data_IF_051256281206
#
_entry.id   IF_051256281206
#
_cell.length_a   1.000
_cell.length_b   1.000
_cell.length_c   1.000
_cell.angle_alpha   90.00
_cell.angle_beta   90.00
_cell.angle_gamma   90.00
#
_symmetry.space_group_name_H-M   'P 1'
#
loop_
_entity.id
_entity.type
_entity.pdbx_description
1 polymer ?
#
# COMPACT_ATOMS: atom_id res chain seq x y z
N UNK A 1 -16.20 -11.24 -21.93
CA UNK A 1 -15.47 -9.87 -21.87
C UNK A 1 -15.68 -9.03 -21.97
N UNK A 2 -16.42 -8.39 -23.34
CA UNK A 2 -17.40 -7.08 -23.34
C UNK A 2 -18.27 -6.88 -22.90
N UNK A 3 -19.34 -8.42 -22.96
CA UNK A 3 -20.61 -8.04 -22.32
C UNK A 3 -20.31 -7.87 -20.47
N UNK A 4 -19.08 -8.39 -19.86
CA UNK A 4 -19.00 -8.05 -18.38
C UNK A 4 -18.99 -6.34 -18.52
N UNK A 5 -18.57 -5.28 -19.28
CA UNK A 5 -18.56 -4.06 -19.52
C UNK A 5 -20.36 -3.42 -19.40
N UNK A 6 -21.12 -4.31 -19.86
CA UNK A 6 -22.44 -3.62 -20.00
C UNK A 6 -23.22 -4.12 -18.76
N UNK A 7 -22.86 -5.32 -18.23
CA UNK A 7 -23.82 -6.32 -17.39
C UNK A 7 -22.93 -5.57 -15.72
N UNK A 8 -21.72 -5.52 -15.50
CA UNK A 8 -21.30 -5.13 -14.43
C UNK A 8 -22.16 -3.84 -13.88
N UNK A 9 -21.91 -2.70 -14.54
CA UNK A 9 -22.55 -1.34 -14.07
C UNK A 9 -24.17 -1.28 -13.82
N UNK A 10 -24.72 -2.35 -14.66
CA UNK A 10 -26.02 -2.52 -14.47
C UNK A 10 -26.68 -2.92 -12.89
N UNK A 11 -25.81 -3.78 -12.14
CA UNK A 11 -26.19 -4.24 -10.89
C UNK A 11 -26.16 -3.16 -10.28
N UNK A 12 -26.87 -3.21 -9.03
CA UNK A 12 -27.63 -2.54 -8.15
C UNK A 12 -26.41 -2.37 -6.42
N UNK A 13 -25.96 -3.17 -6.63
CA UNK A 13 -25.04 -3.78 -5.60
C UNK A 13 -23.46 -3.03 -5.73
N UNK A 14 -23.05 -1.99 -5.11
CA UNK A 14 -21.76 -1.66 -5.52
C UNK A 14 -20.82 -2.55 -5.31
N UNK A 15 -20.50 -3.25 -4.07
CA UNK A 15 -19.89 -4.05 -3.70
C UNK A 15 -19.72 -5.44 -4.41
N UNK A 16 -20.82 -6.20 -4.96
CA UNK A 16 -21.17 -7.00 -5.98
C UNK A 16 -20.30 -6.51 -7.34
N UNK A 17 -20.43 -5.03 -8.02
CA UNK A 17 -19.98 -4.37 -8.68
C UNK A 17 -18.47 -4.20 -8.42
N UNK A 18 -18.23 -3.35 -7.80
CA UNK A 18 -16.36 -3.41 -7.10
C UNK A 18 -15.46 -4.75 -7.42
N UNK A 19 -16.15 -6.16 -6.68
CA UNK A 19 -16.00 -7.76 -6.59
C UNK A 19 -15.81 -8.39 -8.03
N UNK A 20 -17.15 -8.05 -9.16
CA UNK A 20 -16.92 -8.25 -10.64
C UNK A 20 -15.79 -7.91 -11.42
N UNK A 21 -15.31 -6.67 -11.17
CA UNK A 21 -14.71 -5.63 -11.76
C UNK A 21 -13.60 -6.41 -11.81
N UNK A 22 -13.14 -6.44 -10.33
CA UNK A 22 -11.46 -7.26 -9.87
C UNK A 22 -11.43 -8.80 -10.31
N UNK A 23 -12.42 -9.24 -10.21
CA UNK A 23 -12.70 -11.02 -10.68
C UNK A 23 -12.41 -11.13 -11.81
N UNK A 24 -13.23 -10.63 -12.97
CA UNK A 24 -12.96 -10.22 -14.12
C UNK A 24 -11.85 -9.74 -15.23
N UNK A 25 -11.61 -8.67 -13.82
CA UNK A 25 -9.61 -8.51 -14.29
C UNK A 25 -9.13 -9.21 -14.47
N UNK A 26 -9.04 -9.59 -12.94
CA UNK A 26 -8.01 -10.87 -13.17
C UNK A 26 -7.78 -11.99 -14.37
N UNK A 27 -9.17 -12.35 -14.37
CA UNK A 27 -9.48 -13.63 -15.81
C UNK A 27 -9.23 -12.68 -16.82
N UNK A 28 -9.34 -11.20 -17.25
CA UNK A 28 -8.43 -10.80 -18.43
C UNK A 28 -7.60 -11.29 -18.84
N UNK A 29 -6.58 -10.87 -17.51
CA UNK A 29 -5.24 -10.95 -17.50
C UNK A 29 -4.75 -11.99 -17.70
N UNK A 30 -5.17 -13.36 -17.10
CA UNK A 30 -4.94 -14.56 -16.96
C UNK A 30 -4.89 -15.09 -18.96
N UNK A 31 -5.96 -15.08 -19.35
CA UNK A 31 -6.58 -14.86 -20.81
C UNK A 31 -5.60 -13.68 -21.74
N UNK A 32 -4.58 -13.24 -21.23
CA UNK A 32 -4.12 -12.54 -22.21
C UNK A 32 -4.90 -10.71 -22.78
N UNK A 33 -6.21 -10.64 -22.07
CA UNK A 33 -7.16 -9.82 -22.53
C UNK A 33 -6.67 -8.43 -21.73
N UNK A 34 -5.29 -7.94 -22.05
CA UNK A 34 -4.23 -7.11 -20.75
C UNK A 34 -5.45 -5.70 -20.89
N UNK A 35 -5.92 -5.44 -22.88
CA UNK A 35 -6.61 -4.18 -22.82
C UNK A 35 -7.84 -4.17 -22.07
N UNK A 36 -8.79 -5.39 -21.29
CA UNK A 36 -9.75 -5.37 -21.11
C UNK A 36 -9.52 -5.20 -19.62
N UNK A 37 -8.64 -6.28 -18.90
CA UNK A 37 -8.11 -5.87 -17.68
C UNK A 37 -8.06 -4.64 -16.95
N UNK A 38 -6.91 -3.72 -18.11
CA UNK A 38 -6.70 -2.56 -17.46
C UNK A 38 -8.19 -1.70 -17.38
N UNK A 39 -9.37 -1.76 -18.29
CA UNK A 39 -10.00 -1.16 -18.82
C UNK A 39 -11.49 -1.67 -17.30
N UNK A 40 -11.32 -2.59 -16.84
CA UNK A 40 -12.02 -3.35 -15.93
C UNK A 40 -11.53 -2.54 -14.49
N UNK A 41 -10.10 -2.57 -14.38
CA UNK A 41 -9.35 -1.91 -13.03
C UNK A 41 -9.69 -1.13 -12.87
N UNK A 42 -9.41 -0.19 -14.09
CA UNK A 42 -10.20 1.44 -14.10
C UNK A 42 -11.54 2.05 -13.97
N UNK A 43 -12.32 1.41 -14.64
CA UNK A 43 -13.92 1.20 -13.94
C UNK A 43 -13.90 0.62 -12.53
N UNK A 44 -13.40 -0.30 -11.61
CA UNK A 44 -13.33 -0.74 -10.26
C UNK A 44 -12.92 0.51 -9.48
N UNK A 45 -11.93 1.06 -9.79
CA UNK A 45 -10.81 2.13 -9.03
C UNK A 45 -12.21 3.58 -9.27
N UNK A 46 -12.38 3.98 -10.47
CA UNK A 46 -13.36 5.22 -10.14
C UNK A 46 -14.69 4.72 -9.31
N UNK A 47 -15.06 3.40 -9.35
CA UNK A 47 -16.22 3.34 -8.77
C UNK A 47 -15.74 3.16 -6.47
N UNK A 48 -14.66 3.02 -6.44
CA UNK A 48 -14.19 3.37 -5.36
C UNK A 48 -14.77 4.62 -4.88
N UNK A 49 -14.77 5.88 -5.19
CA UNK A 49 -15.21 7.00 -4.82
C UNK A 49 -16.72 7.00 -4.44
N UNK A 50 -17.58 5.75 -5.25
CA UNK A 50 -18.99 6.05 -4.73
C UNK A 50 -19.54 4.73 -3.95
N UNK A 51 -18.51 4.87 -2.80
CA UNK A 51 -18.64 3.87 -1.94
C UNK A 51 -19.48 4.45 -0.56
N UNK A 52 -20.35 4.39 -0.28
CA UNK A 52 -21.16 4.88 1.07
C UNK A 52 -20.11 5.09 2.16
N UNK A 53 -19.98 5.68 3.05
CA UNK A 53 -19.42 5.48 4.45
C UNK A 53 -20.11 4.80 5.22
N UNK A 54 -21.06 4.25 5.11
CA UNK A 54 -21.48 3.28 6.08
C UNK A 54 -22.61 2.12 5.44
N UNK A 55 -23.14 1.06 6.04
CA UNK A 55 -23.06 0.65 4.63
C UNK A 55 -24.25 -0.33 5.94
N UNK A 56 -25.98 -0.89 5.84
CA UNK A 56 -26.39 -1.92 6.67
C UNK A 56 -26.19 -3.35 6.41
N UNK A 57 -25.47 -3.85 7.46
CA UNK A 57 -25.93 -5.32 7.84
C UNK A 57 -26.55 -5.75 8.33
N UNK A 58 -27.16 -6.51 8.69
CA UNK A 58 -27.98 -7.25 9.27
C UNK A 58 -29.00 -6.33 10.35
N UNK A 59 -29.18 -5.09 9.88
CA UNK A 59 -29.97 -3.98 10.23
C UNK A 59 -29.09 -3.42 11.21
N UNK A 60 -27.86 -3.55 11.39
CA UNK A 60 -26.52 -2.33 11.97
C UNK A 60 -26.23 -1.42 10.83
N UNK A 61 -26.28 -0.56 11.22
CA UNK A 61 -25.21 0.42 10.54
C UNK A 61 -23.53 0.16 10.54
N UNK A 62 -22.88 -0.16 9.86
CA UNK A 62 -21.59 -0.31 9.98
C UNK A 62 -20.59 0.24 9.02
N UNK A 63 -19.20 0.36 9.38
CA UNK A 63 -18.59 1.49 8.67
C UNK A 63 -18.25 0.73 7.28
N UNK A 64 -18.34 0.99 6.33
CA UNK A 64 -17.73 0.36 4.61
C UNK A 64 -16.29 0.21 5.12
N UNK A 65 -15.40 1.20 5.63
CA UNK A 65 -14.26 1.26 5.50
C UNK A 65 -13.03 0.06 5.63
N UNK A 66 -13.45 -1.45 6.41
CA UNK A 66 -13.29 -2.05 6.56
C UNK A 66 -13.29 -3.13 5.25
N UNK A 67 -14.33 -3.17 4.57
CA UNK A 67 -14.18 -3.69 3.26
C UNK A 67 -14.06 -2.98 2.35
N UNK A 68 -13.69 -2.08 2.12
CA UNK A 68 -13.07 -1.15 1.43
C UNK A 68 -11.27 -1.54 1.17
N UNK A 69 -10.89 -1.49 2.50
CA UNK A 69 -9.81 -1.98 3.01
C UNK A 69 -8.73 -3.09 2.29
N UNK A 70 -10.10 -4.22 2.48
CA UNK A 70 -9.86 -5.28 1.95
C UNK A 70 -9.37 -5.32 0.56
N UNK A 71 -10.74 -4.98 0.14
CA UNK A 71 -10.72 -5.01 -1.59
C UNK A 71 -9.85 -4.11 -1.95
N UNK A 72 -9.24 -3.05 -1.63
CA UNK A 72 -7.97 -2.06 -2.50
C UNK A 72 -6.64 -2.80 -1.97
N UNK A 73 -6.53 -3.41 -1.19
CA UNK A 73 -5.61 -4.56 -0.89
C UNK A 73 -5.20 -5.49 -2.03
N UNK A 74 -6.52 -6.40 -2.37
CA UNK A 74 -6.59 -6.94 -3.10
C UNK A 74 -6.45 -6.53 -4.96
N UNK A 75 -7.10 -5.32 -5.60
CA UNK A 75 -6.66 -4.75 -6.45
C UNK A 75 -5.42 -4.03 -6.03
N UNK A 76 -4.16 -3.54 -5.19
CA UNK A 76 -3.31 -3.09 -5.34
C UNK A 76 -2.54 -4.18 -5.82
N UNK A 77 -2.39 -5.40 -5.17
CA UNK A 77 -1.93 -6.72 -5.69
C UNK A 77 -2.03 -7.21 -6.86
N UNK A 78 -3.01 -6.78 -7.58
CA UNK A 78 -3.72 -7.48 -9.14
C UNK A 78 -3.03 -5.97 -10.07
N UNK A 79 -2.49 -5.25 -9.37
CA UNK A 79 -2.05 -4.06 -9.95
C UNK A 79 -0.61 -4.13 -10.69
N UNK A 80 -0.11 -4.72 -9.59
CA UNK A 80 1.10 -5.17 -9.74
C UNK A 80 2.13 -5.64 -10.92
N UNK A 81 0.99 -6.49 -11.45
CA UNK A 81 1.08 -7.38 -12.66
C UNK A 81 0.51 -7.33 -13.21
N UNK A 82 -0.73 -6.13 -14.22
CA UNK A 82 -0.72 -5.45 -15.19
C UNK A 82 -0.21 -4.94 -15.74
N UNK A 83 1.31 -5.13 -17.08
CA UNK A 83 1.42 -3.94 -17.93
C UNK A 83 0.96 -2.90 -17.57
N UNK A 84 1.61 -1.57 -17.61
CA UNK A 84 1.21 -0.10 -18.37
C UNK A 84 0.99 -0.15 -19.75
N UNK A 85 -0.05 0.92 -20.17
CA UNK A 85 -0.74 1.34 -21.35
C UNK A 85 0.50 2.37 -22.13
N UNK A 86 0.59 2.06 -23.19
CA UNK A 86 1.76 2.81 -23.85
C UNK A 86 1.21 3.97 -23.84
N UNK A 87 -0.08 4.67 -24.05
CA UNK A 87 -0.78 5.44 -24.84
C UNK A 87 -1.02 6.47 -22.60
N UNK A 88 -0.33 5.71 -21.67
CA UNK A 88 -0.74 6.40 -20.50
C UNK A 88 0.72 6.91 -19.71
N UNK A 89 0.83 7.40 -18.76
CA UNK A 89 1.82 7.74 -17.75
C UNK A 89 2.39 6.16 -16.99
N UNK A 90 3.49 6.16 -16.84
CA UNK A 90 3.92 4.87 -15.89
C UNK A 90 2.81 4.98 -14.76
N UNK A 91 2.59 3.95 -14.28
CA UNK A 91 2.73 3.20 -13.29
C UNK A 91 0.57 4.22 -13.40
N UNK A 92 -0.16 4.36 -14.14
CA UNK A 92 -1.36 5.13 -14.13
C UNK A 92 -2.16 4.32 -13.19
N UNK A 93 -2.59 3.09 -13.49
CA UNK A 93 -3.70 2.54 -12.44
C UNK A 93 -3.14 2.84 -11.13
N UNK A 94 -2.21 3.17 -10.28
CA UNK A 94 -1.65 3.21 -9.10
C UNK A 94 -1.71 4.57 -8.75
N UNK A 95 -1.55 5.33 -9.73
CA UNK A 95 -2.00 7.16 -9.81
C UNK A 95 -3.56 7.13 -9.65
N UNK A 96 -3.98 6.52 -10.28
CA UNK A 96 -4.97 6.79 -10.42
C UNK A 96 -5.66 6.02 -9.09
N UNK A 97 -5.55 4.89 -8.77
CA UNK A 97 -5.81 5.18 -7.13
C UNK A 97 -5.50 5.72 -6.11
N UNK A 98 -4.56 6.10 -5.79
CA UNK A 98 -3.69 7.02 -5.07
C UNK A 98 -4.88 8.14 -4.92
N UNK A 99 -5.00 8.44 -6.06
CA UNK A 99 -6.39 9.92 -6.09
C UNK A 99 -7.33 9.65 -5.59
N UNK A 100 -8.06 8.45 -6.04
CA UNK A 100 -9.16 8.11 -5.62
C UNK A 100 -9.11 8.05 -4.23
N UNK A 101 -8.61 7.60 -3.15
CA UNK A 101 -8.04 7.71 -2.06
C UNK A 101 -7.94 8.80 -1.05
N UNK A 102 -8.06 9.83 -1.87
CA UNK A 102 -7.94 10.82 -0.69
C UNK A 102 -9.41 11.84 -1.16
N UNK A 103 -10.38 10.53 -2.47
CA UNK A 103 -11.77 11.20 -2.59
C UNK A 103 -12.34 10.73 -1.48
N UNK A 104 -12.07 9.60 -1.14
CA UNK A 104 -12.62 8.94 0.14
C UNK A 104 -12.62 9.59 1.56
N UNK A 105 -14.07 9.55 2.47
CA UNK A 105 -14.10 9.97 3.79
C UNK A 105 -13.70 8.55 4.41
N UNK A 106 -12.48 8.68 4.88
CA UNK A 106 -11.76 8.04 6.21
C UNK A 106 -12.49 8.48 7.81
N UNK A 107 -12.36 7.41 8.69
CA UNK A 107 -12.44 7.90 9.67
C UNK A 107 -11.09 8.79 10.37
N UNK A 108 -11.43 9.68 11.20
CA UNK A 108 -9.98 10.45 11.67
C UNK A 108 -9.48 9.43 12.53
N UNK A 109 -9.94 8.56 13.67
CA UNK A 109 -9.86 8.08 14.69
C UNK A 109 -9.10 6.53 13.50
N UNK A 110 -9.59 6.29 12.75
CA UNK A 110 -8.41 5.05 12.11
C UNK A 110 -7.17 4.95 11.42
N UNK A 111 -6.52 4.00 11.42
CA UNK A 111 -5.58 3.97 10.81
C UNK A 111 -5.76 3.39 9.13
N UNK A 112 -6.90 3.31 8.80
CA UNK A 112 -7.12 2.58 7.62
C UNK A 112 -6.46 3.13 6.14
N UNK A 113 -6.47 4.52 6.26
CA UNK A 113 -5.47 5.40 5.33
C UNK A 113 -4.49 5.25 4.89
N UNK A 114 -3.76 5.48 6.50
CA UNK A 114 -2.26 4.80 6.51
C UNK A 114 -1.83 3.87 6.11
N UNK A 115 -2.57 2.58 6.36
CA UNK A 115 -2.43 1.30 5.82
C UNK A 115 -2.13 0.48 4.66
N UNK A 116 -3.51 1.42 3.74
CA UNK A 116 -3.44 1.11 2.48
C UNK A 116 -2.07 2.36 1.68
N UNK A 117 -1.80 3.25 2.47
CA UNK A 117 -0.42 3.64 1.58
C UNK A 117 0.80 3.36 2.09
N UNK A 118 1.17 2.81 3.35
CA UNK A 118 1.90 1.39 3.62
C UNK A 118 1.98 0.32 2.63
N UNK A 119 0.69 -0.20 2.60
CA UNK A 119 0.97 -1.13 1.22
C UNK A 119 0.92 -1.06 0.33
N UNK A 120 0.76 0.19 -0.35
CA UNK A 120 0.75 0.62 -1.64
C UNK A 120 2.55 0.89 -1.49
N UNK A 121 3.36 1.56 -0.86
CA UNK A 121 4.29 1.75 -0.74
C UNK A 121 5.34 0.13 -1.22
N UNK A 122 4.41 -1.15 -0.15
CA UNK A 122 5.55 -1.96 -0.66
C UNK A 122 5.08 -3.05 -1.88
N UNK A 123 4.16 -2.59 -2.56
CA UNK A 123 3.70 -2.62 -4.34
C UNK A 123 4.00 -1.77 -4.93
N UNK A 124 4.67 -0.73 -4.59
CA UNK A 124 5.75 -0.16 -5.43
C UNK A 124 7.04 -0.07 -4.97
N UNK A 125 7.89 -0.80 -4.17
CA UNK A 125 9.10 -1.21 -3.72
C UNK A 125 9.39 -2.61 -4.46
N UNK A 126 8.07 -3.16 -4.47
CA UNK A 126 8.40 -4.49 -5.71
C UNK A 126 8.00 -4.22 -6.92
N UNK A 127 7.49 -3.17 -7.28
CA UNK A 127 7.35 -2.55 -8.64
C UNK A 127 9.06 -1.99 -9.22
N UNK A 128 9.49 -1.76 -8.43
CA UNK A 128 10.88 -1.45 -8.68
C UNK A 128 11.65 -2.40 -8.56
N UNK A 129 11.72 -3.54 -8.82
CA UNK A 129 12.43 -4.81 -8.45
C UNK A 129 12.75 -5.09 -9.67
N UNK A 130 14.01 -5.53 -10.58
CA UNK A 130 14.33 -6.22 -11.63
C UNK A 130 13.88 -7.01 -12.17
N UNK A 131 13.00 -8.09 -11.38
CA UNK A 131 11.97 -9.06 -11.64
C UNK A 131 10.94 -9.26 -11.00
N UNK A 132 9.84 -9.79 -10.95
CA UNK A 132 9.21 -9.87 -9.96
C UNK A 132 9.00 -11.04 -9.50
N UNK A 133 8.96 -11.39 -8.15
CA UNK A 133 8.68 -13.15 -7.74
C UNK A 133 7.66 -13.72 -7.91
N UNK A 134 6.44 -13.60 -8.66
CA UNK A 134 5.47 -13.97 -9.04
C UNK A 134 5.06 -13.44 -10.61
N UNK A 135 4.91 -14.27 -11.68
CA UNK A 135 4.40 -13.51 -13.06
C UNK A 135 2.56 -14.30 -13.25
N UNK A 136 2.39 -13.45 -14.39
CA UNK A 136 1.50 -14.11 -14.70
C UNK A 136 1.60 -14.99 -16.56
N UNK A 137 1.49 -16.09 -16.54
CA UNK A 137 1.43 -16.46 -17.44
C UNK A 137 1.11 -15.76 -19.05
N UNK A 138 2.49 -15.99 -20.03
CA UNK A 138 2.18 -15.03 -21.51
C UNK A 138 1.40 -13.42 -20.73
N UNK A 139 1.91 -12.72 -20.02
CA UNK A 139 1.82 -11.58 -19.33
C UNK A 139 3.37 -10.94 -19.17
N UNK A 140 3.48 -10.07 -20.06
CA UNK A 140 4.66 -9.14 -19.82
C UNK A 140 4.76 -8.09 -18.39
N UNK A 141 4.61 -8.50 -17.50
CA UNK A 141 4.49 -7.09 -16.13
C UNK A 141 5.51 -5.91 -16.49
N UNK A 142 5.35 -4.83 -15.75
CA UNK A 142 6.07 -4.02 -15.67
C UNK A 142 7.84 -3.92 -15.34
N UNK A 143 7.82 -4.99 -14.57
CA UNK A 143 9.29 -5.43 -14.62
C UNK A 143 10.41 -5.98 -15.73
N UNK A 144 9.32 -6.32 -16.65
CA UNK A 144 9.53 -6.73 -17.93
C UNK A 144 9.70 -5.78 -19.14
N UNK A 145 8.86 -4.30 -18.90
CA UNK A 145 8.86 -3.35 -20.11
C UNK A 145 9.80 -2.20 -19.03
N UNK A 146 10.17 -2.22 -17.92
CA UNK A 146 10.76 -1.51 -17.54
C UNK A 146 12.34 -1.69 -16.66
N UNK A 147 12.63 -3.25 -16.11
CA UNK A 147 13.66 -4.00 -15.57
C UNK A 147 14.33 -3.04 -14.38
N UNK A 148 13.70 -1.78 -13.38
CA UNK A 148 14.26 -1.57 -12.80
C UNK A 148 14.64 -0.03 -13.33
N UNK A 149 14.67 0.40 -14.68
CA UNK A 149 14.91 1.51 -15.66
C UNK A 149 15.28 2.60 -14.04
N UNK A 150 16.47 3.35 -14.08
CA UNK A 150 16.80 5.13 -13.34
C UNK A 150 15.10 5.72 -13.30
N UNK A 151 14.84 5.87 -14.61
CA UNK A 151 13.44 6.62 -14.94
C UNK A 151 12.29 6.24 -14.46
N UNK A 152 11.90 5.39 -14.46
CA UNK A 152 11.40 4.25 -14.07
C UNK A 152 11.09 4.64 -12.33
N UNK A 153 12.03 3.77 -11.34
CA UNK A 153 12.71 3.75 -10.21
C UNK A 153 12.52 5.68 -10.00
N UNK A 154 12.73 6.22 -10.25
CA UNK A 154 12.25 7.43 -10.19
C UNK A 154 11.08 8.03 -9.56
N UNK A 155 9.95 7.66 -10.64
CA UNK A 155 8.68 7.97 -11.07
C UNK A 155 8.18 6.95 -9.49
N UNK A 156 8.60 5.70 -9.26
CA UNK A 156 8.24 5.24 -8.40
C UNK A 156 8.58 6.03 -7.00
N UNK A 157 9.91 6.58 -7.03
CA UNK A 157 9.84 7.03 -5.88
C UNK A 157 8.95 8.13 -5.45
N UNK A 158 8.64 9.10 -6.28
CA UNK A 158 8.08 10.30 -6.13
C UNK A 158 6.88 10.44 -5.73
N UNK A 159 6.06 9.01 -6.19
CA UNK A 159 4.85 8.46 -5.54
C UNK A 159 4.99 8.02 -3.93
N UNK A 160 6.01 7.42 -3.46
CA UNK A 160 6.18 6.81 -2.40
C UNK A 160 6.77 7.79 -1.36
N UNK A 161 7.42 9.14 -2.08
CA UNK A 161 7.81 10.52 -0.99
C UNK A 161 6.15 10.93 -0.68
N UNK A 162 5.06 11.17 -1.64
CA UNK A 162 4.31 11.89 -1.72
C UNK A 162 3.35 11.21 -0.46
N UNK A 163 3.32 9.96 -0.58
CA UNK A 163 2.58 8.44 0.66
C UNK A 163 3.71 9.15 2.36
N UNK A 164 4.42 8.67 1.87
CA UNK A 164 5.56 9.08 2.84
C UNK A 164 5.02 10.31 3.87
N UNK A 165 5.12 11.25 3.47
CA UNK A 165 4.86 12.73 3.63
C UNK A 165 3.09 12.52 4.28
N UNK A 166 2.41 11.95 3.27
CA UNK A 166 0.99 12.30 4.47
C UNK A 166 0.79 11.18 5.86
N UNK A 167 1.70 9.63 5.52
CA UNK A 167 1.83 9.16 6.79
C UNK A 167 2.32 10.19 8.11
N UNK A 168 3.21 10.82 7.49
CA UNK A 168 4.04 11.25 9.20
C UNK A 168 3.26 12.76 9.39
N UNK A 169 2.34 13.38 8.02
CA UNK A 169 1.26 14.07 8.54
C UNK A 169 0.37 13.65 9.67
N UNK A 170 -0.44 12.55 9.27
CA UNK A 170 -1.60 12.09 10.21
C UNK A 170 -0.26 11.44 11.59
N UNK A 171 1.02 10.69 11.52
CA UNK A 171 1.61 10.74 12.58
C UNK A 171 1.43 12.12 13.73
N UNK A 172 1.82 13.50 13.16
CA UNK A 172 1.78 14.00 13.55
C UNK A 172 1.02 14.72 14.45
N UNK A 173 -0.58 14.99 13.25
CA UNK A 173 -2.07 15.06 13.80
C UNK A 173 -2.55 13.46 15.19
N UNK A 174 -1.84 12.98 15.29
CA UNK A 174 -2.22 11.45 16.23
C UNK A 174 -1.50 12.32 17.32
N UNK A 175 -0.28 12.37 17.54
CA UNK A 175 0.61 12.48 18.72
C UNK A 175 -0.51 13.60 19.75
N UNK A 176 -1.27 14.82 18.87
CA UNK A 176 -1.34 15.64 19.63
C UNK A 176 -3.06 14.73 20.52
N UNK A 177 -3.55 14.14 19.68
CA UNK A 177 -5.24 13.74 19.52
C UNK A 177 -5.48 12.55 20.29
N UNK A 178 -4.43 11.39 19.77
CA UNK A 178 -5.03 9.86 19.78
C UNK A 178 -3.49 9.26 20.11
N UNK A 179 -2.70 9.28 21.19
CA UNK A 179 -1.93 8.79 21.27
C UNK A 179 -1.54 7.19 20.91
N UNK A 180 -2.58 6.09 20.97
CA UNK A 180 -3.06 4.60 20.81
C UNK A 180 -2.85 4.69 18.72
N UNK A 181 -3.33 5.48 18.35
CA UNK A 181 -3.17 5.75 16.85
C UNK A 181 -1.50 6.04 16.17
N UNK A 182 -1.09 6.79 16.92
CA UNK A 182 0.12 7.63 16.19
C UNK A 182 0.91 6.31 16.90
N UNK A 183 0.80 5.34 17.61
CA UNK A 183 1.78 4.54 18.07
C UNK A 183 1.86 3.18 17.00
N UNK A 184 0.38 2.72 16.61
CA UNK A 184 -0.12 1.89 15.14
C UNK A 184 0.48 2.41 13.80
N UNK A 185 0.13 3.64 13.73
CA UNK A 185 1.06 4.25 12.47
C UNK A 185 2.81 3.98 12.60
N UNK A 186 3.16 4.48 13.66
CA UNK A 186 4.82 4.56 13.69
C UNK A 186 5.09 2.77 13.51
N UNK A 187 4.88 2.20 14.33
CA UNK A 187 5.16 0.75 14.98
C UNK A 187 5.07 0.32 13.19
N UNK A 188 3.77 0.69 12.24
CA UNK A 188 3.81 -0.34 11.22
C UNK A 188 5.05 0.56 10.30
N UNK A 189 4.72 1.61 10.01
CA UNK A 189 5.86 2.31 8.81
C UNK A 189 7.28 1.77 9.58
N UNK A 190 7.41 1.41 10.74
CA UNK A 190 8.92 1.11 10.76
C UNK A 190 9.01 -0.55 10.79
N UNK A 191 8.33 -1.13 10.84
CA UNK A 191 8.66 -1.99 9.95
C UNK A 191 8.28 -2.72 8.39
N UNK A 192 7.69 -1.71 8.01
CA UNK A 192 7.81 -1.35 6.48
C UNK A 192 9.23 -0.99 6.18
N UNK A 193 9.64 -0.28 7.01
CA UNK A 193 10.85 0.27 6.24
C UNK A 193 12.03 -0.52 6.67
N UNK A 194 12.30 -1.78 7.90
CA UNK A 194 13.37 -2.56 7.89
C UNK A 194 12.83 -3.78 7.29
N UNK A 195 11.50 -3.83 6.38
CA UNK A 195 11.44 -4.60 5.49
C UNK A 195 12.23 -4.75 4.31
N UNK A 196 11.47 -3.26 3.59
CA UNK A 196 11.41 -3.02 2.56
C UNK A 196 12.31 -1.78 2.12
N UNK A 197 13.10 -0.41 3.30
CA UNK A 197 13.45 0.16 3.17
C UNK A 197 15.24 0.24 2.90
N UNK A 198 15.41 1.02 2.12
CA UNK A 198 16.97 1.46 1.90
C UNK A 198 17.34 2.13 2.97
N UNK A 199 18.36 1.47 4.23
CA UNK A 199 18.45 1.78 5.25
C UNK A 199 20.22 2.26 5.16
N UNK A 200 20.82 1.90 4.07
CA UNK A 200 22.03 2.91 4.12
C UNK A 200 21.75 4.32 3.52
N UNK A 201 21.06 4.10 2.87
CA UNK A 201 20.47 6.12 3.42
C UNK A 201 20.58 6.44 4.60
N UNK A 202 20.92 7.60 4.65
CA UNK A 202 21.52 8.43 5.86
C UNK A 202 19.97 9.08 6.44
N UNK A 203 18.90 9.12 5.71
CA UNK A 203 17.27 9.95 5.56
C UNK A 203 16.58 8.64 6.46
N UNK A 204 16.87 7.81 5.36
CA UNK A 204 15.50 6.18 5.61
C UNK A 204 16.20 6.24 7.39
N UNK A 205 17.63 5.79 7.46
CA UNK A 205 17.93 5.41 8.96
C UNK A 205 17.60 6.39 9.79
N UNK A 206 17.56 7.71 9.22
CA UNK A 206 17.49 8.63 10.65
C UNK A 206 15.38 8.73 10.49
N UNK A 207 14.58 8.39 9.69
CA UNK A 207 13.71 8.18 10.02
C UNK A 207 12.69 6.81 10.70
N UNK A 208 13.83 5.91 10.58
CA UNK A 208 13.53 4.71 10.75
C UNK A 208 13.47 4.56 12.69
N UNK A 209 15.24 5.64 12.75
CA UNK A 209 15.50 6.08 14.75
C UNK A 209 13.86 6.85 14.81
N UNK A 210 13.89 7.60 14.21
CA UNK A 210 12.52 8.93 14.86
C UNK A 210 11.37 8.07 15.03
N UNK A 211 10.89 6.95 14.37
CA UNK A 211 10.07 6.05 14.34
C UNK A 211 10.17 5.13 15.60
N UNK A 212 11.31 4.57 15.79
CA UNK A 212 11.20 3.60 16.91
C UNK A 212 11.49 4.52 17.80
N UNK A 213 11.71 5.35 18.48
CA UNK A 213 11.73 6.47 19.45
C UNK A 213 10.68 6.93 19.82
N UNK A 214 9.75 7.80 18.67
CA UNK A 214 8.52 7.80 19.07
C UNK A 214 7.08 7.08 19.53
N UNK A 215 7.59 5.39 18.75
CA UNK A 215 6.76 4.20 19.21
C UNK A 215 6.79 3.61 20.22
N UNK A 216 8.42 3.93 21.32
CA UNK A 216 8.80 3.25 22.54
C UNK A 216 8.24 4.79 23.59
N UNK A 217 8.21 5.42 23.09
CA UNK A 217 7.59 7.12 24.17
C UNK A 217 6.51 6.81 24.38
N UNK A 218 5.70 6.28 23.64
CA UNK A 218 3.98 6.29 23.78
C UNK A 218 3.57 5.32 25.08
N UNK A 219 2.62 5.17 25.58
CA UNK A 219 2.15 4.13 26.84
C UNK A 219 1.40 3.39 26.46
N UNK A 220 0.92 3.61 24.86
CA UNK A 220 0.11 2.29 24.27
C UNK A 220 1.00 1.51 24.02
N UNK A 221 2.19 1.04 24.06
CA UNK A 221 3.35 0.38 23.14
C UNK A 221 3.21 -1.13 23.03
N UNK A 222 2.98 -1.80 22.21
CA UNK A 222 3.06 -3.01 22.40
C UNK A 222 4.18 -3.73 22.53
N UNK A 223 4.93 -3.92 23.63
CA UNK A 223 6.35 -4.15 24.16
C UNK A 223 6.48 -5.63 22.89
N UNK A 224 5.59 -6.08 23.05
CA UNK A 224 6.38 -7.85 21.95
C UNK A 224 6.41 -7.68 20.84
N UNK A 225 5.30 -6.79 20.19
CA UNK A 225 5.60 -6.50 19.13
C UNK A 225 7.57 -5.69 18.60
N UNK A 226 7.68 -4.76 19.75
CA UNK A 226 8.91 -3.51 19.27
C UNK A 226 9.91 -4.77 19.54
N UNK A 227 9.83 -5.44 20.75
CA UNK A 227 11.15 -6.63 20.78
C UNK A 227 11.50 -7.65 19.75
N UNK A 228 10.19 -8.22 19.05
CA UNK A 228 10.52 -9.15 17.85
C UNK A 228 11.00 -7.93 16.65
N UNK A 229 10.21 -6.88 16.31
CA UNK A 229 10.84 -6.02 15.91
C UNK A 229 12.18 -5.60 15.59
N UNK A 230 12.98 -5.50 16.87
CA UNK A 230 14.44 -5.41 17.09
C UNK A 230 14.71 -6.68 17.00
N UNK A 231 14.67 -7.86 17.25
CA UNK A 231 15.34 -9.24 16.82
C UNK A 231 15.32 -9.16 15.51
N UNK A 232 14.26 -8.63 14.99
CA UNK A 232 14.63 -8.30 13.52
C UNK A 232 15.59 -7.61 12.64
N UNK A 233 16.05 -6.73 13.18
CA UNK A 233 16.55 -5.75 13.03
C UNK A 233 18.30 -6.18 13.49
N UNK A 234 18.23 -7.20 14.62
CA UNK A 234 19.74 -7.12 15.33
C UNK A 234 19.94 -8.75 13.69
N UNK A 235 19.18 -9.47 13.41
CA UNK A 235 19.27 -10.87 12.64
C UNK A 235 19.79 -10.14 11.26
N UNK A 236 19.09 -8.83 11.00
CA UNK A 236 19.59 -8.68 9.32
C UNK A 236 21.22 -7.79 9.78
N UNK A 237 21.48 -7.09 10.51
CA UNK A 237 22.32 -6.98 11.04
C UNK A 237 23.88 -7.56 10.87
N UNK A 238 23.51 -8.52 11.15
CA UNK A 238 24.70 -9.99 11.35
C UNK A 238 24.28 -10.62 9.64
N UNK A 239 23.46 -9.92 9.00
CA UNK A 239 23.55 -10.80 7.41
C UNK A 239 23.45 -9.70 6.27
N UNK A 240 23.13 -7.98 6.65
CA UNK A 240 23.07 -7.12 5.68
C UNK A 240 23.50 -5.76 6.14
N UNK A 241 24.62 -5.37 5.77
CA UNK A 241 25.15 -4.34 6.63
C UNK A 241 24.35 -2.96 5.17
N UNK A 242 23.57 -3.29 4.71
CA UNK A 242 23.17 -1.83 4.10
C UNK A 242 21.79 -0.96 5.35
N UNK A 243 23.09 -0.42 6.14
CA UNK A 243 22.63 0.40 7.21
C UNK A 243 21.82 0.07 8.69
N UNK A 244 21.55 -1.67 8.67
CA UNK A 244 21.25 -1.99 9.88
C UNK A 244 22.32 -2.26 11.11
N UNK A 245 23.29 -2.23 10.89
CA UNK A 245 24.00 -2.37 12.19
C UNK A 245 24.00 -0.63 12.52
N UNK A 246 24.18 0.39 12.04
CA UNK A 246 24.00 1.78 12.40
C UNK A 246 22.67 1.80 13.44
N UNK A 247 21.22 1.22 12.50
CA UNK A 247 20.28 1.87 13.18
C UNK A 247 20.17 1.15 14.65
N UNK A 248 21.11 -0.57 14.62
CA UNK A 248 20.58 -0.70 15.86
C UNK A 248 21.47 -0.26 17.03
N UNK A 249 22.82 0.52 16.61
CA UNK A 249 23.18 1.11 17.34
C UNK A 249 22.68 2.13 18.37
N UNK A 250 21.75 3.09 17.09
CA UNK A 250 20.69 4.10 16.99
C UNK A 250 19.70 3.80 18.27
N UNK A 251 19.11 2.87 18.27
CA UNK A 251 17.69 2.46 18.72
C UNK A 251 17.74 1.95 20.08
N UNK A 252 17.33 2.43 20.87
CA UNK A 252 17.12 1.68 22.24
C UNK A 252 16.68 0.56 22.64
N UNK A 253 17.27 -0.36 23.94
CA UNK A 253 16.45 -1.16 24.66
C UNK A 253 15.19 -0.94 24.89
N UNK A 254 14.31 -1.78 25.04
CA UNK A 254 12.88 -1.90 25.36
C UNK A 254 12.69 -2.24 26.99
N UNK A 255 12.55 -1.47 27.55
CA UNK A 255 12.91 -2.29 29.41
C UNK A 255 11.21 -2.84 29.76
#
# INVERSE_FOLDING_TARGET
MAYCFITIPSLMDIFARLKLYLLVGQTALSNQAVGQADGLLRAAIHLLAEVPKTIVVETKNVSAEQYIVEYINHLLSVILFVPDHPDHSVLYLVRGLMNVLEEIIWDDSSDAKCRLYLNAICILSAAAQESYIFKVEKVESNDKLYGAGSKFVEEVNKIINVLIIEILKKINEAGEKNKKLQYFICAASLNRIVAHGDLSSISMCKLAQNLWLLAIKNTNVDQNFMKRLRKTIEFRALRDFSGYPELLQLITDIR
#
